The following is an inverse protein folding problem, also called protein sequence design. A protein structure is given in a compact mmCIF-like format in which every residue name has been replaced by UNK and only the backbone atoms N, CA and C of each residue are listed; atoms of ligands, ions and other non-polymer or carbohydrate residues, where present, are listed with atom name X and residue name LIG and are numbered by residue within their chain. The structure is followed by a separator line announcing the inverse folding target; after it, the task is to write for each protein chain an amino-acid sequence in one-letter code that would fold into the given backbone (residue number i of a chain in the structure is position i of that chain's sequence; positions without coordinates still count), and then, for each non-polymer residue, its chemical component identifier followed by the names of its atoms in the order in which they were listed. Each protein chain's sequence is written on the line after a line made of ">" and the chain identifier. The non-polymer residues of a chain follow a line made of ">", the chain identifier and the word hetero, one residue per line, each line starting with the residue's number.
data_IF_756146312283
#
_entry.id   IF_756146312283
#
_cell.length_a   1.000
_cell.length_b   1.000
_cell.length_c   1.000
_cell.angle_alpha   90.00
_cell.angle_beta   90.00
_cell.angle_gamma   90.00
#
_symmetry.space_group_name_H-M   'P 1'
#
loop_
_entity.id
_entity.type
_entity.pdbx_description
1 polymer ?
#
# COMPACT_ATOMS: atom_id res chain seq x y z
N UNK A 1 -17.89 13.83 -9.94
CA UNK A 1 -16.39 13.61 -8.96
C UNK A 1 -17.09 12.76 -7.87
N UNK A 2 -15.87 12.00 -7.17
CA UNK A 2 -16.22 11.09 -6.07
C UNK A 2 -16.62 11.78 -4.21
N UNK A 3 -17.57 12.03 -4.14
CA UNK A 3 -17.05 13.15 -2.42
C UNK A 3 -15.84 12.53 -1.64
N UNK A 4 -15.68 13.57 -0.76
CA UNK A 4 -14.94 12.18 0.57
C UNK A 4 -15.66 11.07 1.24
N UNK A 5 -17.37 11.28 1.19
CA UNK A 5 -17.91 10.10 2.36
C UNK A 5 -18.17 8.87 1.07
N UNK A 6 -18.34 9.12 -0.33
CA UNK A 6 -18.29 8.01 -0.73
C UNK A 6 -17.01 7.15 -1.11
N UNK A 7 -15.89 8.34 -1.11
CA UNK A 7 -14.34 7.39 -1.08
C UNK A 7 -14.30 6.65 0.47
N UNK A 8 -14.73 7.00 1.26
CA UNK A 8 -14.81 6.57 3.07
C UNK A 8 -15.74 5.40 2.56
N UNK A 9 -16.96 5.28 2.26
CA UNK A 9 -17.53 4.63 2.16
C UNK A 9 -17.17 2.84 1.45
N UNK A 10 -16.78 3.10 -0.21
CA UNK A 10 -16.08 2.43 -0.66
C UNK A 10 -14.84 1.65 -0.02
N UNK A 11 -14.02 2.28 0.65
CA UNK A 11 -13.26 1.81 1.72
C UNK A 11 -13.39 0.85 2.80
N UNK A 12 -14.47 1.48 3.48
CA UNK A 12 -15.14 0.70 4.34
C UNK A 12 -15.52 -0.59 3.63
N UNK A 13 -16.01 -0.56 2.96
CA UNK A 13 -16.69 -1.50 2.39
C UNK A 13 -15.89 -2.36 1.68
N UNK A 14 -14.48 -2.14 0.85
CA UNK A 14 -13.81 -3.15 0.24
C UNK A 14 -12.90 -3.67 1.72
N UNK A 15 -12.30 -3.07 3.09
CA UNK A 15 -12.43 -3.69 4.27
C UNK A 15 -13.21 -4.42 5.30
N UNK A 16 -14.44 -4.58 4.66
CA UNK A 16 -15.27 -5.39 5.85
C UNK A 16 -15.27 -6.52 5.34
N UNK A 17 -14.80 -7.04 4.05
CA UNK A 17 -14.46 -8.41 3.70
C UNK A 17 -13.39 -9.19 3.96
N UNK A 18 -12.26 -8.51 5.15
CA UNK A 18 -11.18 -9.15 5.64
C UNK A 18 -11.95 -9.85 7.12
N UNK A 19 -11.64 -11.32 7.37
CA UNK A 19 -11.79 -12.11 8.63
C UNK A 19 -10.46 -11.43 8.99
N UNK A 20 -11.33 -11.57 10.82
CA UNK A 20 -10.14 -11.34 11.65
C UNK A 20 -8.69 -11.32 11.37
N UNK A 21 -8.32 -12.37 11.18
CA UNK A 21 -7.47 -12.97 10.54
C UNK A 21 -6.52 -12.54 9.76
N UNK A 22 -7.62 -11.77 8.87
CA UNK A 22 -6.58 -11.84 7.20
C UNK A 22 -6.35 -9.68 8.07
N UNK A 23 -6.82 -9.68 8.92
CA UNK A 23 -6.38 -8.07 9.18
C UNK A 23 -5.38 -8.22 10.31
N UNK A 24 -4.74 -9.14 10.51
CA UNK A 24 -3.56 -9.61 11.42
C UNK A 24 -2.99 -9.78 11.12
N UNK A 25 -2.96 -10.93 9.57
CA UNK A 25 -1.99 -11.28 8.92
C UNK A 25 -1.47 -9.65 8.04
N UNK A 26 -2.40 -8.95 7.25
CA UNK A 26 -2.46 -7.62 6.78
C UNK A 26 -1.36 -7.04 7.60
N UNK A 27 -1.53 -6.62 9.24
CA UNK A 27 -0.69 -5.70 10.04
C UNK A 27 0.59 -6.22 10.05
N UNK A 28 0.64 -7.61 10.53
CA UNK A 28 1.99 -8.22 10.57
C UNK A 28 2.88 -8.64 9.18
N UNK A 29 2.62 -8.38 8.31
CA UNK A 29 2.94 -8.42 6.67
C UNK A 29 3.47 -6.71 6.37
N UNK A 30 2.56 -6.04 6.42
CA UNK A 30 2.63 -4.56 6.60
C UNK A 30 3.66 -3.59 6.95
N UNK A 31 3.75 -4.24 8.57
CA UNK A 31 5.03 -4.16 9.78
C UNK A 31 6.49 -4.27 8.98
N UNK A 32 6.20 -5.20 8.43
CA UNK A 32 7.61 -6.32 8.16
C UNK A 32 8.11 -5.34 6.74
N UNK A 33 7.45 -5.21 5.81
CA UNK A 33 7.25 -4.54 4.46
C UNK A 33 7.64 -2.89 4.67
N UNK A 34 7.16 -2.95 5.75
CA UNK A 34 7.29 -1.08 6.21
C UNK A 34 9.28 -0.91 6.45
N UNK A 35 9.29 -2.15 7.67
CA UNK A 35 10.89 -2.17 7.83
C UNK A 35 11.90 -2.63 6.46
N UNK A 36 11.23 -2.68 5.36
CA UNK A 36 11.81 -2.94 4.37
C UNK A 36 12.24 -4.89 4.07
N UNK A 37 11.93 -5.42 4.92
CA UNK A 37 12.07 -6.75 4.79
C UNK A 37 10.69 -7.85 4.06
N UNK A 38 10.95 -8.67 3.02
CA UNK A 38 10.49 -9.46 2.91
C UNK A 38 9.32 -10.70 4.13
N UNK A 39 7.98 -10.31 3.89
CA UNK A 39 7.46 -10.89 5.34
C UNK A 39 7.35 -12.25 4.97
N UNK A 40 8.03 -13.50 5.64
CA UNK A 40 8.27 -14.55 5.42
C UNK A 40 6.53 -15.35 5.43
N UNK A 41 6.05 -16.50 5.12
CA UNK A 41 4.88 -17.19 5.83
C UNK A 41 5.24 -17.83 6.83
N UNK A 42 6.25 -18.16 7.35
CA UNK A 42 6.78 -18.78 8.79
C UNK A 42 6.75 -17.62 9.67
N UNK A 43 7.78 -16.18 9.53
CA UNK A 43 7.46 -15.47 10.34
C UNK A 43 6.12 -14.89 10.56
N UNK A 44 5.26 -14.90 9.55
CA UNK A 44 3.96 -14.60 9.86
C UNK A 44 3.01 -15.24 10.30
N UNK A 45 3.17 -16.36 10.72
CA UNK A 45 2.56 -17.84 11.07
C UNK A 45 3.28 -17.79 12.74
N UNK A 46 4.14 -17.67 12.86
CA UNK A 46 4.98 -17.43 14.58
C UNK A 46 4.17 -15.70 15.29
N UNK A 47 4.11 -14.92 14.14
CA UNK A 47 3.54 -13.90 14.64
C UNK A 47 1.54 -13.27 15.02
N UNK A 48 1.30 -14.46 14.32
CA UNK A 48 0.12 -14.76 14.24
C UNK A 48 -0.37 -15.70 15.44
N UNK A 49 0.32 -16.70 15.58
CA UNK A 49 0.13 -18.15 16.20
C UNK A 49 -0.64 -18.93 15.85
N UNK A 50 -0.69 -19.04 14.42
CA UNK A 50 -1.12 -20.16 13.37
C UNK A 50 -0.84 -21.38 12.94
N UNK A 51 -0.94 -22.29 12.36
CA UNK A 51 -0.61 -23.19 11.83
C UNK A 51 -0.13 -22.31 10.95
N UNK A 52 0.84 -23.37 9.89
CA UNK A 52 1.35 -22.82 8.64
C UNK A 52 0.11 -22.86 7.44
N UNK A 53 -0.34 -23.59 7.17
CA UNK A 53 -1.14 -24.03 6.26
C UNK A 53 -2.28 -23.10 6.49
N UNK A 54 -3.12 -22.66 7.39
CA UNK A 54 -4.25 -22.18 7.94
C UNK A 54 -3.75 -20.26 7.00
N UNK A 55 -2.60 -20.14 7.70
CA UNK A 55 -1.67 -18.84 7.15
C UNK A 55 -1.38 -18.59 5.48
N UNK A 56 -0.57 -19.62 4.46
CA UNK A 56 -0.85 -19.90 3.25
C UNK A 56 -1.83 -19.89 2.53
N UNK A 57 -3.20 -20.39 3.31
CA UNK A 57 -4.44 -20.12 2.52
C UNK A 57 -5.15 -18.94 2.49
N UNK A 58 -4.92 -18.31 3.99
CA UNK A 58 -5.32 -17.02 3.81
C UNK A 58 -4.53 -15.79 3.30
N UNK A 59 -3.25 -16.19 2.88
CA UNK A 59 -2.32 -15.15 2.20
C UNK A 59 -2.04 -15.47 0.67
N UNK A 60 -2.80 -16.51 0.40
CA UNK A 60 -3.62 -16.83 -1.26
C UNK A 60 -4.61 -16.16 -1.31
N UNK A 61 -5.76 -16.40 -0.20
CA UNK A 61 -6.93 -15.41 -1.07
C UNK A 61 -6.74 -14.09 -0.37
N UNK A 62 -5.68 -13.12 -0.15
CA UNK A 62 -5.52 -12.16 -0.46
C UNK A 62 -4.64 -11.60 -1.87
N UNK A 63 -4.09 -12.33 -1.80
CA UNK A 63 -3.41 -12.68 -2.95
C UNK A 63 -4.05 -12.64 -4.57
N UNK A 64 -5.38 -13.45 -4.38
CA UNK A 64 -6.42 -13.07 -5.68
C UNK A 64 -7.06 -11.72 -5.42
N UNK A 65 -7.45 -11.51 -4.36
CA UNK A 65 -7.63 -9.90 -4.25
C UNK A 65 -7.02 -8.64 -4.52
N UNK A 66 -6.05 -9.31 -5.16
CA UNK A 66 -4.98 -8.12 -5.43
C UNK A 66 -3.89 -7.10 -4.05
N UNK A 67 -4.33 -8.04 -3.09
CA UNK A 67 -3.90 -7.39 -1.94
C UNK A 67 -2.21 -7.10 -1.20
N UNK A 68 -1.72 -8.58 -1.70
CA UNK A 68 -0.55 -9.10 -1.19
C UNK A 68 0.12 -9.33 -2.82
N UNK A 69 1.44 -8.77 -2.69
CA UNK A 69 2.85 -9.56 -3.99
C UNK A 69 3.74 -10.19 -3.28
N UNK A 70 4.28 -11.72 -3.83
CA UNK A 70 4.85 -12.42 -3.43
C UNK A 70 6.30 -11.92 -4.16
N UNK A 71 7.29 -12.23 -3.95
CA UNK A 71 8.99 -12.85 -4.29
C UNK A 71 8.92 -14.03 -4.01
N UNK A 72 10.23 -14.49 -4.18
CA UNK A 72 10.65 -16.12 -3.55
C UNK A 72 11.65 -15.83 -2.12
N UNK A 73 11.57 -14.30 -1.70
CA UNK A 73 12.03 -14.26 -0.58
C UNK A 73 10.66 -14.21 0.39
N UNK A 74 9.53 -14.39 0.51
CA UNK A 74 8.38 -14.23 0.89
C UNK A 74 7.25 -13.05 0.41
N UNK A 75 6.32 -12.40 0.80
CA UNK A 75 5.54 -11.05 0.68
C UNK A 75 6.46 -9.97 0.42
N UNK A 76 6.53 -9.52 -0.51
CA UNK A 76 7.11 -8.26 -0.80
C UNK A 76 6.18 -7.26 -1.02
N UNK A 77 5.30 -7.28 -1.26
CA UNK A 77 4.15 -6.03 -1.27
C UNK A 77 2.87 -6.44 -0.56
N UNK A 78 2.19 -5.50 -0.02
CA UNK A 78 0.93 -5.71 1.00
C UNK A 78 0.06 -4.12 0.87
N UNK A 79 -1.34 -4.10 0.69
CA UNK A 79 -2.06 -3.33 1.04
C UNK A 79 -1.42 -1.37 0.73
N UNK A 80 -0.70 -1.66 -0.40
CA UNK A 80 0.22 -0.66 -1.01
C UNK A 80 1.02 -0.29 -1.16
N UNK A 81 1.76 -0.74 -0.35
CA UNK A 81 3.38 -0.68 0.61
C UNK A 81 4.11 -1.86 -0.51
N UNK A 82 4.90 -1.61 -0.79
CA UNK A 82 6.01 -2.37 -1.69
C UNK A 82 7.43 -2.50 -1.70
N UNK A 83 8.68 -3.39 -1.75
CA UNK A 83 9.78 -3.30 -1.89
C UNK A 83 9.77 -3.44 -3.18
N UNK A 84 9.06 -3.87 -4.14
CA UNK A 84 9.37 -3.67 -5.68
C UNK A 84 9.26 -2.89 -6.05
N UNK A 85 10.07 -2.08 -6.98
CA UNK A 85 9.82 -0.94 -8.01
C UNK A 85 8.66 -0.87 -8.31
N UNK A 86 8.23 0.57 -7.99
CA UNK A 86 6.99 1.10 -9.11
C UNK A 86 7.21 2.61 -9.95
N UNK A 87 6.21 3.20 -10.22
CA UNK A 87 6.94 4.58 -10.45
C UNK A 87 6.34 5.86 -9.42
N UNK A 88 5.93 5.14 -8.61
CA UNK A 88 5.63 5.96 -6.60
C UNK A 88 6.98 5.25 -5.57
N UNK A 89 7.58 6.16 -5.38
CA UNK A 89 9.11 6.42 -4.90
C UNK A 89 8.64 6.81 -3.42
N UNK A 90 9.03 5.96 -2.25
CA UNK A 90 8.56 6.39 -0.81
C UNK A 90 9.45 6.24 -0.12
N UNK A 91 10.36 7.52 0.42
CA UNK A 91 10.95 7.31 1.54
C UNK A 91 9.73 7.70 2.56
N UNK A 92 10.17 6.85 3.46
CA UNK A 92 8.86 6.73 4.78
C UNK A 92 10.08 6.60 5.78
N UNK A 93 10.01 7.59 6.80
CA UNK A 93 11.10 7.95 8.05
C UNK A 93 11.96 7.00 7.87
N UNK A 94 13.24 7.51 6.94
CA UNK A 94 14.25 7.38 6.15
C UNK A 94 14.35 5.92 5.74
N UNK A 95 13.17 5.15 5.35
CA UNK A 95 13.19 3.77 4.44
C UNK A 95 12.80 3.95 3.33
N UNK A 96 13.23 3.60 2.33
CA UNK A 96 12.97 4.00 1.04
C UNK A 96 12.31 2.69 0.33
N UNK A 97 11.40 2.66 -0.22
CA UNK A 97 9.90 1.96 -0.20
C UNK A 97 9.47 2.50 -1.50
N UNK A 98 8.02 1.43 -2.06
CA UNK A 98 7.28 2.32 -3.29
C UNK A 98 5.85 1.55 -2.82
N UNK A 99 5.39 2.48 -3.35
CA UNK A 99 3.60 2.32 -3.41
C UNK A 99 3.15 1.78 -5.06
N UNK A 100 1.85 1.37 -4.78
CA UNK A 100 1.10 0.61 -5.52
C UNK A 100 0.25 1.99 -6.47
N UNK A 101 0.25 3.25 -5.99
CA UNK A 101 -0.48 4.20 -6.73
C UNK A 101 -0.34 5.38 -5.60
N UNK A 102 -0.89 6.33 -6.61
CA UNK A 102 -0.50 7.85 -5.97
C UNK A 102 -1.23 7.93 -4.78
N UNK A 103 -2.55 7.27 -4.90
CA UNK A 103 -3.32 7.35 -3.20
C UNK A 103 -2.67 6.78 -2.31
N UNK A 104 -1.54 5.49 -2.62
CA UNK A 104 -1.32 4.87 -1.55
C UNK A 104 -0.14 5.80 -1.07
N UNK A 105 0.53 6.24 -2.07
CA UNK A 105 2.08 7.27 -1.57
C UNK A 105 1.32 8.35 -0.54
N UNK A 106 0.37 8.80 -1.06
CA UNK A 106 -0.24 9.90 0.56
C UNK A 106 -1.25 9.38 1.57
N UNK A 107 -1.66 8.30 0.91
CA UNK A 107 -2.45 7.61 2.27
C UNK A 107 -1.67 7.10 2.98
N UNK A 108 -0.72 6.17 2.83
CA UNK A 108 0.41 5.50 3.71
C UNK A 108 0.77 6.52 4.32
N UNK A 109 1.57 7.61 4.09
CA UNK A 109 2.48 8.62 4.94
C UNK A 109 1.22 9.78 5.85
N UNK A 110 0.39 9.89 5.48
CA UNK A 110 -0.81 10.27 6.37
C UNK A 110 -1.25 9.37 7.48
N UNK A 111 -1.60 8.29 7.42
CA UNK A 111 -2.32 7.24 7.92
C UNK A 111 -1.20 6.76 9.11
N UNK A 112 -0.24 7.13 8.51
CA UNK A 112 0.95 6.18 9.87
C UNK A 112 1.76 7.10 10.65
N UNK A 113 1.18 8.43 10.09
CA UNK A 113 1.19 9.76 10.84
C UNK A 113 2.91 10.17 10.77
N UNK A 114 3.80 9.72 9.21
CA UNK A 114 5.10 9.73 9.65
C UNK A 114 5.09 10.61 8.90
N UNK A 115 7.06 11.25 8.42
CA UNK A 115 7.74 11.87 7.89
C UNK A 115 8.15 10.76 6.28
N UNK A 116 7.65 11.71 5.73
CA UNK A 116 7.90 10.92 4.26
C UNK A 116 8.02 12.17 2.91
N UNK A 117 9.11 11.06 2.11
CA UNK A 117 8.84 11.83 0.71
C UNK A 117 8.52 11.24 -0.13
N UNK A 118 7.37 11.82 -1.28
CA UNK A 118 6.93 11.11 -2.30
C UNK A 118 7.73 11.49 -3.62
N UNK A 119 7.94 10.37 -4.63
CA UNK A 119 8.77 10.97 -5.94
C UNK A 119 7.73 10.49 -6.69
N UNK A 120 7.53 10.38 -7.77
CA UNK A 120 6.49 10.31 -8.62
C UNK A 120 7.14 11.24 -10.42
N UNK A 121 6.07 10.77 -11.42
CA UNK A 121 6.04 11.84 -12.49
C UNK A 121 4.42 11.77 -12.62
N UNK A 122 4.23 13.10 -13.66
CA UNK A 122 2.78 13.67 -13.79
C UNK A 122 2.59 12.37 -14.79
N UNK A 123 1.40 11.84 -14.72
CA UNK A 123 0.89 11.14 -16.04
C UNK A 123 0.92 11.73 -17.38
N UNK A 124 0.11 12.88 -17.53
CA UNK A 124 -0.13 13.45 -19.13
C UNK A 124 1.48 13.56 -19.01
N UNK A 125 2.09 14.90 -18.50
CA UNK A 125 3.68 15.11 -19.02
C UNK A 125 4.74 15.25 -18.65
N UNK A 126 4.80 13.94 -17.86
CA UNK A 126 6.20 13.42 -17.61
C UNK A 126 6.79 14.21 -16.61
N UNK A 127 6.32 15.29 -16.20
CA UNK A 127 7.31 16.42 -14.90
C UNK A 127 7.34 15.36 -13.93
N UNK A 128 8.38 15.77 -13.27
CA UNK A 128 9.18 15.02 -12.18
C UNK A 128 7.86 15.99 -10.88
N UNK A 129 6.91 14.80 -9.90
CA UNK A 129 6.32 15.56 -8.76
C UNK A 129 7.06 14.99 -7.80
N UNK A 130 7.03 16.18 -6.53
CA UNK A 130 7.44 15.56 -5.45
C UNK A 130 6.51 16.41 -3.85
N UNK A 131 6.20 15.20 -3.12
CA UNK A 131 5.53 15.69 -1.77
C UNK A 131 6.50 15.24 -0.64
N UNK A 132 6.17 15.98 0.57
CA UNK A 132 6.93 16.28 1.35
C UNK A 132 5.99 16.51 2.46
N UNK A 133 5.61 15.14 3.66
CA UNK A 133 5.27 15.23 4.78
C UNK A 133 6.32 14.98 5.99
N UNK A 134 5.53 15.71 6.79
CA UNK A 134 6.01 15.50 8.33
C UNK A 134 4.94 15.23 9.49
N UNK A 135 4.80 14.38 9.81
CA UNK A 135 3.99 13.96 11.36
C UNK A 135 2.75 13.74 10.13
N UNK A 136 2.31 12.59 9.15
CA UNK A 136 1.25 12.86 8.20
C UNK A 136 0.53 13.75 7.53
N UNK A 137 1.38 14.69 7.80
CA UNK A 137 0.58 16.39 7.28
C UNK A 137 1.69 17.02 5.65
N UNK A 138 1.14 16.91 4.56
CA UNK A 138 1.79 17.55 3.48
C UNK A 138 2.64 19.14 4.18
N UNK A 139 3.56 19.34 3.79
CA UNK A 139 4.61 20.51 4.03
C UNK A 139 5.51 21.39 3.21
N UNK A 140 5.48 20.39 1.80
CA UNK A 140 5.96 20.79 0.63
C UNK A 140 5.44 19.86 -0.50
N UNK A 141 5.12 20.66 -1.96
CA UNK A 141 4.89 20.03 -2.91
C UNK A 141 5.57 20.37 -4.05
N UNK A 142 6.07 19.86 -4.72
CA UNK A 142 6.70 20.63 -5.98
C UNK A 142 6.20 21.64 -7.31
N UNK A 143 4.79 21.45 -6.57
CA UNK A 143 3.68 22.50 -7.78
C UNK A 143 2.54 22.70 -7.15
N UNK A 144 1.65 23.85 -6.99
CA UNK A 144 0.27 23.74 -6.52
C UNK A 144 -0.77 22.99 -6.85
N UNK A 145 -0.18 22.72 -8.41
CA UNK A 145 -1.35 22.08 -9.39
C UNK A 145 -1.27 20.21 -8.83
N UNK A 146 -0.78 19.70 -8.06
CA UNK A 146 -0.74 18.46 -7.66
C UNK A 146 -2.06 18.22 -8.03
N UNK A 147 -2.71 17.19 -8.60
CA UNK A 147 -3.91 16.02 -8.37
C UNK A 147 -3.92 15.09 -8.29
N UNK A 148 -4.76 14.29 -7.79
CA UNK A 148 -4.48 12.53 -7.75
C UNK A 148 -5.60 12.39 -9.00
N UNK A 149 -5.87 11.88 -9.69
CA UNK A 149 -6.85 11.08 -10.62
C UNK A 149 -7.65 9.79 -9.84
N UNK A 150 -8.84 9.64 -9.31
CA UNK A 150 -9.39 8.43 -9.24
C UNK A 150 -10.30 7.70 -10.02
N UNK A 151 -10.36 6.63 -10.00
CA UNK A 151 -11.47 6.13 -10.67
C UNK A 151 -12.11 5.20 -9.51
N UNK A 152 -13.76 5.10 -10.02
CA UNK A 152 -14.67 4.39 -8.49
C UNK A 152 -14.09 3.21 -8.62
N UNK A 153 -13.95 2.56 -7.47
CA UNK A 153 -14.11 1.03 -7.16
C UNK A 153 -14.68 0.07 -7.45
N UNK A 154 -13.61 -0.44 -8.24
CA UNK A 154 -13.68 -1.86 -9.34
C UNK A 154 -14.15 -1.35 -10.47
N UNK A 155 -13.88 0.01 -11.52
CA UNK A 155 -13.49 0.56 -12.67
C UNK A 155 -12.31 0.90 -12.72
N UNK A 156 -11.62 -0.64 -13.14
CA UNK A 156 -10.25 -0.32 -13.48
C UNK A 156 -8.97 -1.32 -13.08
N UNK A 157 -7.79 -1.85 -13.86
CA UNK A 157 -7.11 -2.86 -13.57
C UNK A 157 -6.40 -2.78 -12.35
N UNK A 158 -6.70 -4.05 -11.33
CA UNK A 158 -5.57 -4.20 -10.45
C UNK A 158 -4.08 -4.19 -10.37
N UNK A 159 -3.53 -2.87 -10.27
CA UNK A 159 -2.15 -2.63 -10.04
C UNK A 159 -1.03 -3.93 -9.66
N UNK A 160 -1.55 -4.80 -9.23
CA UNK A 160 -0.58 -5.78 -9.01
C UNK A 160 -1.35 -7.63 -9.46
N UNK A 161 -2.70 -7.19 -9.79
CA UNK A 161 -3.00 -8.40 -10.25
C UNK A 161 -2.95 -8.72 -12.23
N UNK A 162 -2.60 -7.40 -12.91
CA UNK A 162 -2.63 -7.40 -13.99
C UNK A 162 -1.23 -7.34 -14.85
N UNK A 163 -0.28 -7.42 -13.95
CA UNK A 163 1.09 -7.53 -14.23
C UNK A 163 1.78 -8.56 -14.74
#
# INVERSE_FOLDING_TARGET
>A
MISKAELKQAWQQRHRHLSELQEQLRRAAFDLVRAGCAATDVQLAERVKLPLDRVRDELSTLEQQGLVVWDVNGVVGIYGLSLVATPHRLNLDGRALFTWCALDAVGIAAGLVSNAMIQASCFHCGAALTIRFRAGRVCAVSTADVRLWLTPPGQGASAVADT
#
